data_IF_761796076967
#
_entry.id   IF_761796076967
#
_cell.length_a   1.000
_cell.length_b   1.000
_cell.length_c   1.000
_cell.angle_alpha   90.00
_cell.angle_beta   90.00
_cell.angle_gamma   90.00
#
_symmetry.space_group_name_H-M   'P 1'
#
loop_
_entity.id
_entity.type
_entity.pdbx_description
1 polymer ?
#
# COMPACT_ATOMS: atom_id res chain seq x y z
N UNK A 1 -0.06 -7.41 -25.89
CA UNK A 1 0.01 -6.93 -24.80
C UNK A 1 1.17 -7.35 -23.12
N UNK A 2 2.32 -7.03 -23.44
CA UNK A 2 3.48 -8.02 -22.94
C UNK A 2 3.04 -7.75 -20.94
N UNK A 3 3.02 -8.67 -20.35
CA UNK A 3 2.99 -8.41 -18.95
C UNK A 3 4.53 -8.29 -18.18
N UNK A 4 4.82 -6.82 -17.81
CA UNK A 4 6.15 -5.97 -17.81
C UNK A 4 6.16 -6.61 -16.51
N UNK A 5 5.16 -6.74 -15.41
CA UNK A 5 5.63 -6.99 -13.40
C UNK A 5 3.85 -7.51 -12.94
N UNK A 6 4.62 -8.38 -12.18
CA UNK A 6 3.33 -9.12 -10.95
C UNK A 6 3.57 -8.84 -9.99
N UNK A 7 3.05 -8.26 -8.78
CA UNK A 7 3.36 -8.61 -7.14
C UNK A 7 2.14 -8.36 -6.52
N UNK A 8 2.20 -9.54 -5.42
CA UNK A 8 1.43 -9.27 -4.58
C UNK A 8 0.95 -7.65 -3.88
N UNK A 9 -0.20 -7.20 -4.08
CA UNK A 9 -0.49 -5.83 -3.08
C UNK A 9 -1.96 -5.56 -2.22
N UNK A 10 -1.83 -4.72 -1.37
CA UNK A 10 -3.29 -4.46 -0.86
C UNK A 10 -3.48 -3.41 -1.60
N UNK A 11 -5.07 -2.75 -2.13
CA UNK A 11 -5.50 -1.65 -2.58
C UNK A 11 -6.63 -1.69 -2.29
N UNK A 12 -6.99 -0.16 -2.11
CA UNK A 12 -8.21 0.39 -1.64
C UNK A 12 -8.74 1.45 -2.98
N UNK A 13 -9.86 1.69 -3.08
CA UNK A 13 -10.76 2.96 -3.63
C UNK A 13 -10.94 4.03 -2.56
N UNK A 14 -10.76 5.03 -3.02
CA UNK A 14 -11.72 6.13 -2.23
C UNK A 14 -12.39 6.76 -2.92
N UNK A 15 -13.74 6.76 -2.66
CA UNK A 15 -14.80 8.02 -3.10
C UNK A 15 -14.73 9.37 -2.60
N UNK A 16 -14.35 9.98 -3.12
CA UNK A 16 -13.41 11.62 -3.06
C UNK A 16 -12.43 11.51 -3.01
N UNK A 17 -11.94 12.92 -3.11
CA UNK A 17 -10.49 13.64 -3.39
C UNK A 17 -9.47 13.58 -2.37
N UNK A 18 -10.02 13.33 -1.04
CA UNK A 18 -8.99 13.34 -0.16
C UNK A 18 -8.30 11.90 0.41
N UNK A 19 -6.46 12.14 0.24
CA UNK A 19 -5.95 11.02 0.83
C UNK A 19 -6.11 10.66 1.81
N UNK A 20 -7.49 9.55 2.28
CA UNK A 20 -7.66 8.96 3.82
C UNK A 20 -6.41 8.52 4.58
N UNK A 21 -6.38 9.32 5.53
CA UNK A 21 -5.08 8.75 6.31
C UNK A 21 -5.26 7.11 6.72
N UNK A 22 -4.51 6.52 6.35
CA UNK A 22 -4.05 5.15 7.52
C UNK A 22 -5.10 4.39 7.62
N UNK A 23 -6.73 4.83 7.84
CA UNK A 23 -7.66 3.56 8.54
C UNK A 23 -8.04 2.62 7.15
N UNK A 24 -8.35 2.75 6.43
CA UNK A 24 -9.35 2.17 5.30
C UNK A 24 -7.72 1.12 4.32
N UNK A 25 -6.68 0.72 5.03
CA UNK A 25 -5.74 -0.41 4.86
C UNK A 25 -6.42 -1.86 5.89
N UNK A 26 -7.23 -1.48 6.75
CA UNK A 26 -8.09 -3.05 7.20
C UNK A 26 -8.97 -3.05 6.23
N UNK A 27 -9.47 -2.30 5.40
CA UNK A 27 -10.66 -2.99 4.47
C UNK A 27 -9.99 -2.72 3.05
N UNK A 28 -9.09 -2.52 2.49
CA UNK A 28 -7.97 -2.70 1.67
C UNK A 28 -8.06 -4.50 1.21
N UNK A 29 -8.62 -4.09 0.13
CA UNK A 29 -8.55 -6.03 -1.00
C UNK A 29 -7.01 -6.05 -1.45
N UNK A 30 -7.03 -7.62 -1.32
CA UNK A 30 -5.51 -8.20 -1.26
C UNK A 30 -5.81 -8.72 -2.71
N UNK A 31 -4.60 -8.90 -3.84
CA UNK A 31 -4.89 -9.06 -5.19
C UNK A 31 -3.63 -9.04 -5.41
N UNK A 32 -3.05 -9.80 -6.93
CA UNK A 32 -2.21 -9.75 -7.45
C UNK A 32 -1.80 -8.62 -8.55
N UNK A 33 -2.20 -7.43 -8.18
CA UNK A 33 -1.43 -6.35 -9.50
C UNK A 33 -0.63 -6.49 -10.59
N UNK A 34 -0.84 -6.88 -11.78
CA UNK A 34 -0.61 -6.68 -13.25
C UNK A 34 -0.06 -5.35 -13.65
N UNK A 35 0.90 -5.02 -14.26
CA UNK A 35 1.49 -3.91 -14.86
C UNK A 35 1.75 -4.57 -16.08
N UNK A 36 0.92 -3.76 -17.55
CA UNK A 36 1.40 -4.08 -18.91
C UNK A 36 1.92 -2.79 -19.50
N UNK A 37 2.26 -2.50 -20.64
CA UNK A 37 2.47 -1.54 -21.58
C UNK A 37 1.52 -0.71 -21.39
N UNK A 38 0.52 -0.95 -21.32
CA UNK A 38 -0.78 0.51 -21.70
C UNK A 38 -2.04 0.31 -20.67
N UNK A 39 -2.06 -1.04 -19.61
CA UNK A 39 -2.53 -0.92 -18.21
C UNK A 39 -2.49 -1.33 -17.22
N UNK A 40 -2.65 -1.26 -16.14
CA UNK A 40 -3.17 -1.94 -14.40
C UNK A 40 -4.01 -2.58 -14.51
N UNK A 41 -4.04 -3.86 -14.13
CA UNK A 41 -5.34 -4.93 -13.74
C UNK A 41 -4.86 -5.25 -12.24
N UNK A 42 -5.86 -5.57 -11.76
CA UNK A 42 -5.83 -5.95 -10.21
C UNK A 42 -7.77 -6.60 -10.12
N UNK A 43 -7.53 -7.99 -10.65
CA UNK A 43 -8.69 -8.93 -10.09
C UNK A 43 -9.69 -8.18 -11.07
N UNK A 44 -11.30 -7.82 -11.23
CA UNK A 44 -12.24 -7.05 -11.97
C UNK A 44 -11.44 -5.28 -12.05
N UNK A 45 -10.59 -4.88 -11.93
CA UNK A 45 -10.20 -3.75 -11.93
C UNK A 45 -9.13 -3.72 -13.44
N UNK A 46 -9.49 -2.65 -14.11
CA UNK A 46 -8.95 -2.70 -15.69
C UNK A 46 -8.82 -1.23 -15.48
N UNK A 47 -7.36 -0.57 -15.61
CA UNK A 47 -7.14 0.49 -15.68
C UNK A 47 -6.07 1.34 -16.74
N UNK A 48 -6.89 1.67 -17.53
CA UNK A 48 -5.57 2.35 -18.98
C UNK A 48 -5.42 3.34 -18.48
N UNK A 49 -4.27 3.06 -18.54
CA UNK A 49 -3.02 4.61 -19.03
C UNK A 49 -3.51 5.52 -19.38
N UNK A 50 -4.93 6.09 -20.51
CA UNK A 50 -5.26 7.13 -20.71
C UNK A 50 -6.70 7.60 -19.60
N UNK A 51 -6.82 6.94 -18.69
CA UNK A 51 -7.70 7.22 -17.79
C UNK A 51 -6.99 7.93 -16.66
N UNK A 52 -5.86 7.90 -16.59
CA UNK A 52 -5.08 8.51 -14.98
C UNK A 52 -5.33 10.12 -15.48
N UNK A 53 -5.64 10.14 -14.67
CA UNK A 53 -5.71 12.37 -14.84
C UNK A 53 -4.18 12.77 -13.51
N UNK A 54 -3.74 11.80 -12.97
CA UNK A 54 -2.78 11.99 -11.85
C UNK A 54 -2.12 10.78 -11.21
N UNK A 55 -0.83 10.00 -11.85
CA UNK A 55 -0.41 9.46 -11.05
C UNK A 55 1.04 9.85 -10.27
N UNK A 56 0.78 9.55 -8.59
CA UNK A 56 2.20 9.11 -7.99
C UNK A 56 2.54 8.14 -7.33
N UNK A 57 4.03 7.80 -7.33
CA UNK A 57 4.73 6.46 -6.68
C UNK A 57 4.90 7.84 -5.11
N UNK A 58 4.22 7.24 -4.14
CA UNK A 58 4.83 7.50 -2.56
C UNK A 58 5.95 6.46 -2.14
N UNK A 59 7.49 6.78 -1.85
CA UNK A 59 8.54 5.79 -1.18
C UNK A 59 7.76 6.14 0.07
N UNK A 60 7.91 4.73 0.49
CA UNK A 60 7.28 4.99 2.14
C UNK A 60 8.61 3.90 3.08
N UNK A 61 8.86 5.16 3.83
CA UNK A 61 9.85 4.51 4.81
C UNK A 61 9.05 4.38 5.65
N UNK A 62 8.72 3.07 6.22
CA UNK A 62 8.39 2.42 7.44
C UNK A 62 10.03 2.21 8.69
N UNK A 63 9.99 2.36 10.00
CA UNK A 63 11.34 2.13 10.66
C UNK A 63 11.97 0.93 10.21
N UNK A 64 11.65 -0.23 9.72
CA UNK A 64 12.60 -1.34 9.20
C UNK A 64 11.91 -1.97 7.83
N UNK A 65 10.88 -1.47 7.26
CA UNK A 65 10.69 -1.84 5.76
C UNK A 65 10.42 -0.85 4.86
N UNK A 66 11.11 -0.28 3.71
CA UNK A 66 10.65 0.42 2.76
C UNK A 66 9.34 -0.50 2.02
N UNK A 67 8.26 0.44 1.11
CA UNK A 67 7.61 0.37 0.45
C UNK A 67 7.20 1.11 -0.44
N UNK A 68 6.16 1.02 -1.19
CA UNK A 68 5.96 2.17 -2.32
C UNK A 68 4.24 2.54 -2.29
N UNK A 69 3.48 3.49 -2.06
CA UNK A 69 2.38 3.13 -2.59
C UNK A 69 2.42 4.14 -3.73
N UNK A 70 1.67 3.71 -4.60
CA UNK A 70 1.36 4.31 -6.15
C UNK A 70 -0.65 4.66 -6.00
N UNK A 71 -0.56 5.66 -5.75
CA UNK A 71 -1.61 6.51 -5.64
C UNK A 71 -1.73 6.47 -7.29
N UNK A 72 -3.33 6.24 -7.66
CA UNK A 72 -3.94 6.80 -9.45
C UNK A 72 -5.26 7.33 -8.98
N UNK A 73 -5.21 8.79 -9.58
CA UNK A 73 -6.54 9.15 -9.60
C UNK A 73 -7.17 9.22 -10.99
N UNK A 74 -8.22 8.76 -11.37
CA UNK A 74 -8.62 8.71 -12.35
C UNK A 74 -9.70 9.52 -12.45
N UNK A 75 -11.02 9.28 -13.45
CA UNK A 75 -11.97 10.88 -13.47
C UNK A 75 -12.82 10.45 -11.98
N UNK A 76 -13.29 9.59 -12.00
CA UNK A 76 -14.59 9.45 -11.05
C UNK A 76 -13.88 8.42 -9.58
N UNK A 77 -12.68 7.80 -9.61
CA UNK A 77 -12.03 7.45 -8.42
C UNK A 77 -10.82 7.70 -8.12
N UNK A 78 -9.91 7.75 -7.10
CA UNK A 78 -8.81 7.47 -6.55
C UNK A 78 -8.39 6.09 -6.17
N UNK A 79 -7.54 5.20 -6.63
CA UNK A 79 -6.95 3.88 -6.26
C UNK A 79 -5.48 4.21 -5.29
N UNK A 80 -5.57 3.50 -4.64
CA UNK A 80 -4.32 3.59 -4.06
C UNK A 80 -3.59 1.88 -4.11
N UNK A 81 -2.45 1.60 -4.37
CA UNK A 81 -1.69 0.54 -4.05
C UNK A 81 -0.45 0.30 -3.53
N UNK A 82 -0.12 -0.45 -2.14
CA UNK A 82 0.51 -0.89 -1.17
C UNK A 82 1.38 -1.79 -1.95
N UNK A 83 2.33 -1.94 -2.78
CA UNK A 83 3.33 -2.04 -3.03
C UNK A 83 4.44 -2.71 -2.31
N UNK A 84 4.67 -4.03 -2.29
CA UNK A 84 6.49 -4.05 -2.18
C UNK A 84 7.75 -3.65 -2.48
N UNK A 85 8.63 -3.66 -1.30
CA UNK A 85 9.84 -3.06 -2.69
C UNK A 85 10.68 -3.91 -3.52
N UNK A 86 10.26 -3.15 -4.29
CA UNK A 86 10.79 -4.26 -5.78
C UNK A 86 11.75 -2.81 -6.70
N UNK A 87 12.79 -3.69 -7.50
CA UNK A 87 13.54 -3.01 -8.78
C UNK A 87 12.66 -2.07 -9.46
N UNK A 88 11.73 -2.77 -9.93
CA UNK A 88 10.85 -2.41 -10.88
C UNK A 88 10.32 -1.00 -10.42
N UNK A 89 9.54 -0.63 -9.53
CA UNK A 89 8.95 0.01 -8.81
C UNK A 89 9.98 1.35 -9.05
N UNK A 90 11.22 1.27 -8.84
CA UNK A 90 12.94 2.43 -9.05
C UNK A 90 12.75 2.91 -10.49
N UNK A 91 12.72 1.89 -11.26
CA UNK A 91 12.95 2.32 -13.12
C UNK A 91 11.57 3.63 -13.46
N UNK A 92 11.75 3.95 -14.43
CA UNK A 92 10.64 4.06 -15.50
C UNK A 92 9.46 3.92 -15.53
N UNK A 93 8.84 4.03 -15.60
CA UNK A 93 7.02 3.25 -15.46
C UNK A 93 6.59 3.51 -16.74
N UNK A 94 5.44 2.67 -17.38
CA UNK A 94 5.55 2.68 -18.81
C UNK A 94 4.32 3.58 -18.97
N UNK A 95 3.78 5.08 -17.68
CA UNK A 95 3.34 6.08 -17.57
C UNK A 95 3.31 7.40 -16.74
N UNK A 96 3.03 8.12 -16.78
CA UNK A 96 3.94 9.46 -16.42
C UNK A 96 3.06 9.36 -14.90
N UNK A 97 4.64 9.07 -14.18
CA UNK A 97 4.45 9.05 -12.39
C UNK A 97 5.24 10.27 -11.67
N UNK A 98 4.25 10.70 -10.80
CA UNK A 98 5.35 11.95 -10.14
C UNK A 98 5.76 11.16 -8.71
N UNK A 99 7.20 10.92 -8.43
CA UNK A 99 7.47 10.78 -7.27
C UNK A 99 7.21 11.51 -6.31
N UNK A 100 6.84 11.30 -5.00
CA UNK A 100 7.19 11.85 -3.72
C UNK A 100 7.83 10.55 -2.85
N UNK A 101 8.34 11.34 -1.51
CA UNK A 101 8.95 10.88 -0.32
C UNK A 101 7.48 11.03 0.47
N UNK A 102 7.04 10.09 1.05
CA UNK A 102 6.38 9.85 2.34
C UNK A 102 6.83 9.18 3.92
N UNK A 103 7.25 9.87 4.66
CA UNK A 103 7.22 9.40 6.12
C UNK A 103 6.09 9.02 6.67
N UNK A 104 5.57 7.70 6.84
CA UNK A 104 4.82 7.57 7.86
C UNK A 104 4.79 7.23 9.36
N UNK A 105 4.82 8.28 9.74
CA UNK A 105 4.22 8.43 11.31
C UNK A 105 3.43 6.67 11.76
N UNK A 106 4.91 6.70 12.57
CA UNK A 106 3.65 4.93 13.31
C UNK A 106 2.73 5.86 14.19
N UNK A 107 1.83 5.24 14.08
CA UNK A 107 0.27 6.00 14.83
C UNK A 107 0.42 5.24 16.33
N UNK A 108 0.56 6.21 17.51
CA UNK A 108 0.97 6.19 19.05
C UNK A 108 -0.15 4.91 19.46
N UNK A 109 -1.57 4.94 19.06
CA UNK A 109 -2.45 3.46 19.04
C UNK A 109 -2.01 2.65 18.99
N UNK A 110 -0.47 1.88 17.25
CA UNK A 110 -0.23 0.87 17.55
C UNK A 110 0.76 0.58 18.20
N UNK A 111 1.76 1.33 18.97
CA UNK A 111 2.50 1.30 20.00
C UNK A 111 1.84 0.86 21.20
N UNK A 112 1.42 1.83 21.96
CA UNK A 112 0.15 1.35 23.06
C UNK A 112 -0.52 -0.18 23.18
N UNK A 113 -1.02 -0.69 21.97
CA UNK A 113 -1.89 -2.09 21.77
C UNK A 113 -0.47 -2.93 21.72
N UNK A 114 0.35 -2.56 20.95
CA UNK A 114 1.45 -3.90 21.10
C UNK A 114 2.54 -4.14 22.44
N UNK A 115 2.96 -2.65 22.83
CA UNK A 115 3.18 -2.97 24.41
C UNK A 115 2.21 -3.77 25.43
N UNK A 116 1.12 -3.41 25.28
CA UNK A 116 -0.21 -3.98 26.12
C UNK A 116 -0.32 -5.60 25.93
N UNK A 117 -0.14 -5.89 24.87
CA UNK A 117 -0.12 -7.50 24.21
C UNK A 117 0.85 -7.89 24.45
N UNK A 118 2.53 -7.27 24.67
CA UNK A 118 3.89 -7.90 24.98
C UNK A 118 3.87 -8.24 26.64
N UNK A 119 3.27 -7.15 27.49
CA UNK A 119 3.10 -7.12 29.23
C UNK A 119 1.84 -8.52 29.16
N UNK A 120 0.79 -8.38 28.53
CA UNK A 120 -0.18 -9.54 28.71
C UNK A 120 0.48 -11.18 28.29
N UNK A 121 1.92 -11.10 27.64
CA UNK A 121 1.87 -12.10 26.92
C UNK A 121 2.88 -12.86 28.07
N UNK A 122 3.67 -11.82 28.63
CA UNK A 122 4.99 -12.22 29.60
C UNK A 122 4.28 -12.58 30.68
N UNK A 123 3.33 -12.09 31.05
CA UNK A 123 2.16 -12.29 31.95
C UNK A 123 1.61 -13.72 32.57
N UNK A 124 1.13 -13.98 31.10
CA UNK A 124 0.36 -15.39 30.84
C UNK A 124 1.49 -16.26 30.92
N UNK A 125 2.53 -16.05 30.24
CA UNK A 125 4.02 -16.87 30.07
C UNK A 125 4.48 -17.15 31.96
N UNK A 126 4.48 -16.14 32.31
CA UNK A 126 4.98 -16.53 33.93
C UNK A 126 4.10 -16.53 34.77
N UNK A 127 2.50 -16.73 34.36
CA UNK A 127 1.55 -17.76 35.18
C UNK A 127 1.77 -19.24 35.05
N UNK A 128 2.07 -19.05 33.91
CA UNK A 128 2.10 -21.14 33.31
C UNK A 128 3.56 -21.63 33.58
N UNK A 129 4.17 -20.67 34.29
CA UNK A 129 5.85 -21.36 35.01
C UNK A 129 5.55 -21.09 36.49
N UNK A 130 4.87 -20.68 36.89
CA UNK A 130 4.29 -20.31 38.10
C UNK A 130 3.02 -21.41 38.61
N UNK A 131 2.96 -21.77 37.87
CA UNK A 131 1.38 -22.97 38.32
C UNK A 131 1.96 -23.96 38.10
#
# INVERSE_FOLDING_TARGET
MPLLHRCMTKATTAEGDDIRRSFNWVTARRGILKVYDDHLELGPWHLPYSDFDEAILFSVRQTFIPGYVLKVKTRDTIYQFGLNYNRFWKKDLPFPVERRSMKLKLSWFSIVIRTISLMALSYLIWQHFTS
#
